data_IF_604486203441
#
_entry.id   IF_604486203441
#
_cell.length_a   1.000
_cell.length_b   1.000
_cell.length_c   1.000
_cell.angle_alpha   90.00
_cell.angle_beta   90.00
_cell.angle_gamma   90.00
#
_symmetry.space_group_name_H-M   'P 1'
#
loop_
_entity.id
_entity.type
_entity.pdbx_description
1 polymer ?
#
# COMPACT_ATOMS: atom_id res chain seq x y z
N UNK A 1 2.60 -24.29 2.36
CA UNK A 1 2.71 -22.76 2.52
C UNK A 1 3.64 -22.15 3.71
N UNK A 2 3.95 -21.21 3.29
CA UNK A 2 5.14 -20.92 4.47
C UNK A 2 3.11 -19.71 5.35
N UNK A 3 3.74 -20.01 6.76
CA UNK A 3 2.48 -19.37 7.60
C UNK A 3 2.69 -18.13 8.33
N UNK A 4 3.58 -17.34 7.61
CA UNK A 4 4.50 -15.78 7.86
C UNK A 4 5.25 -15.93 6.43
N UNK A 5 4.96 -14.53 6.29
CA UNK A 5 5.43 -13.74 4.82
C UNK A 5 6.06 -12.09 5.44
N UNK A 6 7.15 -11.72 4.41
CA UNK A 6 7.66 -10.16 4.54
C UNK A 6 7.41 -9.64 3.02
N UNK A 7 6.82 -8.62 2.70
CA UNK A 7 6.10 -7.76 1.52
C UNK A 7 6.96 -6.25 1.81
N UNK A 8 8.01 -6.28 0.81
CA UNK A 8 8.99 -5.52 0.45
C UNK A 8 8.27 -4.31 -0.49
N UNK A 9 8.79 -3.09 -0.72
CA UNK A 9 8.36 -2.32 -1.79
C UNK A 9 8.77 -1.30 -1.16
N UNK A 10 9.37 -0.43 -2.79
CA UNK A 10 9.64 1.15 -2.68
C UNK A 10 8.74 2.39 -2.10
N UNK A 11 9.42 3.67 -2.07
CA UNK A 11 8.15 4.44 -1.43
C UNK A 11 7.86 4.91 -3.16
N UNK A 12 6.61 5.71 -2.94
CA UNK A 12 6.06 6.76 -4.01
C UNK A 12 6.43 8.15 -3.64
N UNK A 13 7.17 8.94 -5.23
CA UNK A 13 6.81 10.15 -5.26
C UNK A 13 5.49 10.47 -5.72
N UNK A 14 4.96 11.24 -5.94
CA UNK A 14 3.90 12.30 -6.55
C UNK A 14 3.77 13.13 -6.77
N UNK A 15 4.45 13.46 -8.48
CA UNK A 15 4.57 14.58 -8.98
C UNK A 15 3.05 15.90 -9.13
N UNK A 16 1.80 15.01 -9.24
CA UNK A 16 0.84 15.87 -9.30
C UNK A 16 -0.14 14.95 -9.53
N UNK A 17 -1.94 15.76 -9.34
CA UNK A 17 -2.71 15.07 -9.29
C UNK A 17 -3.65 16.42 -10.60
N UNK A 18 -4.59 15.36 -11.42
CA UNK A 18 -5.27 16.57 -12.68
C UNK A 18 -6.66 15.73 -12.06
N UNK A 19 -7.60 17.01 -12.38
CA UNK A 19 -8.82 16.48 -11.93
C UNK A 19 -9.30 17.87 -13.40
N UNK A 20 -9.35 17.82 -14.01
CA UNK A 20 -9.70 19.24 -15.50
C UNK A 20 -10.90 18.13 -16.12
N UNK A 21 -11.83 19.42 -15.90
CA UNK A 21 -13.66 18.84 -16.40
C UNK A 21 -14.50 18.80 -15.74
N UNK A 22 -15.62 18.38 -16.09
CA UNK A 22 -17.09 18.47 -15.90
C UNK A 22 -17.05 16.97 -14.89
N UNK A 23 -18.21 17.04 -14.16
CA UNK A 23 -18.65 15.67 -13.45
C UNK A 23 -18.25 14.39 -14.54
N UNK A 24 -18.29 14.52 -15.40
CA UNK A 24 -18.78 12.87 -16.60
C UNK A 24 -16.77 12.91 -17.14
N UNK A 25 -16.32 13.79 -16.32
CA UNK A 25 -14.65 13.60 -16.95
C UNK A 25 -14.28 12.49 -15.91
N UNK A 26 -12.30 12.43 -16.39
CA UNK A 26 -11.88 11.41 -15.24
C UNK A 26 -11.18 12.06 -14.54
N UNK A 27 -11.55 11.79 -13.40
CA UNK A 27 -10.38 12.67 -12.01
C UNK A 27 -9.35 11.99 -11.57
N UNK A 28 -8.73 13.05 -10.83
CA UNK A 28 -8.18 12.44 -10.23
C UNK A 28 -6.48 11.76 -11.03
N UNK A 29 -6.29 12.08 -11.98
CA UNK A 29 -5.45 11.56 -13.49
C UNK A 29 -3.94 11.76 -11.96
N UNK A 30 -2.76 10.90 -12.39
CA UNK A 30 -1.98 11.47 -11.68
C UNK A 30 -0.26 10.92 -12.34
N UNK A 31 0.50 11.32 -11.98
CA UNK A 31 1.67 11.35 -12.28
C UNK A 31 2.44 11.38 -11.24
N UNK A 32 3.59 10.04 -11.40
CA UNK A 32 4.39 9.74 -9.87
C UNK A 32 5.81 8.51 -10.51
N UNK A 33 6.22 7.59 -9.57
CA UNK A 33 7.47 7.21 -9.74
C UNK A 33 7.69 6.64 -8.67
N UNK A 34 8.35 5.16 -8.51
CA UNK A 34 9.06 4.71 -6.89
C UNK A 34 10.49 4.76 -7.07
N UNK A 35 10.50 5.32 -5.77
CA UNK A 35 11.79 5.06 -5.58
C UNK A 35 12.15 4.33 -4.46
N UNK A 36 13.95 4.22 -4.62
CA UNK A 36 13.89 3.04 -3.28
C UNK A 36 14.70 3.70 -1.96
N UNK A 37 13.23 4.22 -1.30
CA UNK A 37 13.40 3.96 -0.07
C UNK A 37 12.52 3.23 0.58
N UNK A 38 12.99 2.43 1.18
CA UNK A 38 12.35 1.26 1.60
C UNK A 38 11.13 0.52 2.30
N UNK A 39 9.90 0.67 2.24
CA UNK A 39 9.08 0.11 3.07
C UNK A 39 9.17 -1.70 2.94
N UNK A 40 8.84 -2.08 4.52
CA UNK A 40 9.02 -3.48 4.27
C UNK A 40 7.72 -3.99 6.04
N UNK A 41 6.73 -4.91 5.64
CA UNK A 41 6.36 -5.66 6.64
C UNK A 41 6.26 -7.09 7.03
N UNK A 42 6.29 -7.39 8.00
CA UNK A 42 6.14 -8.65 7.98
C UNK A 42 4.77 -9.00 9.12
N UNK A 43 4.09 -10.53 8.39
CA UNK A 43 2.69 -11.13 8.24
C UNK A 43 3.01 -12.54 8.44
N UNK A 44 2.51 -12.79 9.90
CA UNK A 44 2.74 -13.99 10.43
C UNK A 44 1.14 -14.82 11.26
N UNK A 45 0.80 -15.91 10.99
CA UNK A 45 -0.24 -16.38 11.99
C UNK A 45 0.18 -16.90 13.55
N UNK A 46 -0.45 -17.05 14.47
CA UNK A 46 0.01 -16.96 15.78
C UNK A 46 0.29 -18.40 16.27
N UNK A 47 0.40 -19.54 14.80
CA UNK A 47 1.06 -21.23 15.41
C UNK A 47 2.42 -21.00 15.23
N UNK A 48 3.08 -19.95 14.69
CA UNK A 48 4.94 -19.85 14.96
C UNK A 48 5.26 -19.87 15.90
N UNK A 49 5.98 -20.57 16.73
CA UNK A 49 6.58 -20.06 17.85
C UNK A 49 8.10 -19.52 17.19
N UNK A 50 7.92 -18.37 16.67
CA UNK A 50 9.07 -17.66 16.15
C UNK A 50 9.21 -15.86 16.59
N UNK A 51 10.17 -15.75 16.99
CA UNK A 51 10.14 -14.71 17.18
C UNK A 51 9.79 -13.43 15.79
N UNK A 52 8.94 -12.52 16.00
CA UNK A 52 9.08 -11.74 15.07
C UNK A 52 10.34 -10.71 14.55
N UNK A 53 10.56 -10.98 13.60
CA UNK A 53 11.79 -9.79 12.96
C UNK A 53 11.77 -8.32 13.94
N UNK A 54 12.96 -8.26 14.24
CA UNK A 54 13.21 -6.95 15.34
C UNK A 54 12.53 -5.95 14.20
N UNK A 55 11.59 -4.85 14.80
CA UNK A 55 10.86 -3.68 14.49
C UNK A 55 12.39 -2.39 14.70
N UNK A 56 12.09 -1.81 13.55
CA UNK A 56 13.33 -0.69 14.10
C UNK A 56 12.37 0.43 14.47
N UNK A 57 13.05 0.82 15.84
CA UNK A 57 12.78 1.02 17.25
C UNK A 57 11.61 2.72 16.84
N UNK A 58 11.95 3.32 15.75
CA UNK A 58 11.25 4.58 15.99
C UNK A 58 9.88 4.36 14.80
N UNK A 59 9.82 3.07 14.28
CA UNK A 59 8.66 2.79 13.49
C UNK A 59 7.31 2.51 14.31
N UNK A 60 7.46 1.61 15.50
CA UNK A 60 6.22 1.20 16.24
C UNK A 60 5.05 1.57 16.49
N UNK A 61 5.20 2.86 16.85
CA UNK A 61 3.90 3.61 17.19
C UNK A 61 3.13 3.96 16.65
N UNK A 62 3.23 4.58 15.73
CA UNK A 62 2.73 5.50 14.64
C UNK A 62 1.80 4.79 13.41
N UNK A 63 2.97 3.69 13.14
CA UNK A 63 2.55 2.76 11.51
C UNK A 63 1.65 1.30 12.06
N UNK A 64 1.79 1.37 13.37
CA UNK A 64 1.28 0.24 14.20
C UNK A 64 -0.40 0.37 13.96
N UNK A 65 -1.05 1.24 14.28
CA UNK A 65 -2.29 1.52 13.92
C UNK A 65 -2.66 2.03 12.55
N UNK A 66 -1.75 2.27 11.91
CA UNK A 66 -3.04 2.84 10.62
C UNK A 66 -2.56 1.14 9.95
N UNK A 67 -1.78 0.10 10.17
CA UNK A 67 -1.59 -0.90 9.75
C UNK A 67 -2.82 -2.34 10.21
N UNK A 68 -2.77 -1.62 11.47
CA UNK A 68 -4.39 -2.45 12.37
C UNK A 68 -5.27 -2.14 11.54
N UNK A 69 -5.58 -1.02 11.35
CA UNK A 69 -6.80 0.28 10.75
C UNK A 69 -7.05 -1.02 8.75
N UNK A 70 -5.67 -1.30 8.11
CA UNK A 70 -6.30 -2.07 6.76
C UNK A 70 -5.80 -4.04 7.10
N UNK A 71 -5.75 -4.51 8.42
CA UNK A 71 -5.85 -5.41 8.63
C UNK A 71 -7.67 -5.39 8.55
N UNK A 72 -8.04 -4.91 9.64
CA UNK A 72 -9.38 -4.72 10.32
C UNK A 72 -10.74 -4.20 8.76
N UNK A 73 -10.21 -3.55 7.67
CA UNK A 73 -10.38 -3.09 6.10
C UNK A 73 -10.51 -4.28 5.53
N UNK A 74 -9.86 -4.58 5.39
CA UNK A 74 -9.11 -6.52 4.96
C UNK A 74 -10.22 -7.55 5.20
N UNK A 75 -10.21 -7.50 6.86
CA UNK A 75 -11.39 -8.66 7.04
C UNK A 75 -13.05 -8.16 6.71
N UNK A 76 -13.51 -6.89 7.11
CA UNK A 76 -14.25 -6.41 6.68
C UNK A 76 -14.88 -7.02 5.49
N UNK A 77 -13.71 -6.58 4.46
CA UNK A 77 -13.81 -6.45 2.72
C UNK A 77 -14.17 -8.45 2.46
N UNK A 78 -13.38 -8.91 3.07
CA UNK A 78 -13.31 -10.53 3.26
C UNK A 78 -14.67 -10.92 3.52
N UNK A 79 -15.39 -10.75 4.52
CA UNK A 79 -16.74 -10.98 4.86
C UNK A 79 -17.72 -10.39 3.81
N UNK A 80 -17.64 -9.59 3.28
CA UNK A 80 -18.42 -8.51 1.99
C UNK A 80 -18.04 -9.56 0.94
N UNK A 81 -16.83 -10.29 0.88
CA UNK A 81 -16.73 -10.96 -0.82
C UNK A 81 -17.07 -12.63 -0.28
N UNK A 82 -18.27 -12.59 0.64
CA UNK A 82 -18.08 -14.46 0.72
C UNK A 82 -17.93 -15.11 1.79
N UNK A 83 -17.05 -14.39 2.15
CA UNK A 83 -15.51 -15.30 3.45
C UNK A 83 -16.48 -15.80 4.73
N UNK A 84 -16.12 -16.90 5.22
CA UNK A 84 -16.79 -17.27 6.21
C UNK A 84 -16.71 -16.91 7.55
N UNK A 85 -17.45 -17.33 8.65
CA UNK A 85 -17.28 -16.93 9.99
C UNK A 85 -16.23 -16.94 10.83
N UNK A 86 -15.32 -17.74 10.21
CA UNK A 86 -13.92 -17.80 11.15
C UNK A 86 -13.01 -16.95 11.03
N UNK A 87 -13.57 -15.91 10.04
CA UNK A 87 -12.78 -14.81 9.86
C UNK A 87 -12.30 -13.87 10.68
N UNK A 88 -13.10 -13.79 12.23
CA UNK A 88 -12.89 -12.96 13.58
C UNK A 88 -11.67 -13.93 14.06
N UNK A 89 -11.77 -15.15 14.38
CA UNK A 89 -10.97 -16.20 14.99
C UNK A 89 -9.71 -16.00 13.80
N UNK A 90 -9.31 -15.73 12.72
CA UNK A 90 -8.10 -15.60 12.39
C UNK A 90 -7.71 -14.00 12.40
N UNK A 91 -8.58 -13.18 12.16
CA UNK A 91 -8.11 -12.16 12.57
C UNK A 91 -7.79 -11.73 13.56
N UNK A 92 -7.60 -12.46 15.24
CA UNK A 92 -6.96 -12.52 16.28
C UNK A 92 -5.65 -13.02 16.19
N UNK A 93 -5.58 -14.11 15.37
CA UNK A 93 -4.48 -14.64 14.85
C UNK A 93 -3.31 -13.78 14.59
N UNK A 94 -3.85 -12.53 13.61
CA UNK A 94 -2.53 -12.33 12.76
C UNK A 94 -1.87 -11.29 13.35
N UNK A 95 -0.50 -11.57 13.41
CA UNK A 95 0.77 -11.01 14.09
C UNK A 95 1.42 -10.29 13.02
N UNK A 96 1.09 -8.86 12.90
CA UNK A 96 2.15 -8.13 11.87
C UNK A 96 3.31 -7.09 12.70
N UNK A 97 3.67 -7.12 12.05
CA UNK A 97 4.89 -5.84 12.35
C UNK A 97 5.78 -4.96 10.97
N UNK A 98 5.52 -4.05 11.02
CA UNK A 98 6.49 -3.05 9.77
C UNK A 98 7.79 -3.48 10.85
N UNK A 99 8.84 -3.78 9.44
CA UNK A 99 10.28 -3.65 9.65
C UNK A 99 10.91 -2.65 9.25
N UNK A 100 10.05 -2.00 8.13
CA UNK A 100 11.37 -0.53 7.75
C UNK A 100 10.17 0.17 6.82
N UNK A 101 10.23 1.89 7.27
CA UNK A 101 9.28 2.53 6.53
C UNK A 101 9.98 3.90 6.56
N UNK A 102 9.30 4.60 5.26
CA UNK A 102 10.00 6.46 5.77
C UNK A 102 9.26 7.00 7.09
N UNK A 103 9.67 8.00 7.06
CA UNK A 103 8.67 8.98 8.55
C UNK A 103 7.16 9.26 7.89
N UNK A 104 6.38 9.30 8.67
CA UNK A 104 5.51 10.00 8.32
C UNK A 104 5.00 11.07 8.13
N UNK A 105 4.26 11.22 7.00
CA UNK A 105 4.01 12.82 6.21
C UNK A 105 5.30 13.62 5.71
N UNK A 106 5.75 12.82 5.24
CA UNK A 106 7.34 13.27 4.12
C UNK A 106 6.78 13.28 2.90
N UNK A 107 5.23 12.68 2.03
CA UNK A 107 5.17 12.88 1.01
C UNK A 107 5.66 12.04 0.26
N UNK A 108 6.17 10.71 0.85
CA UNK A 108 6.69 9.41 0.04
C UNK A 108 5.53 8.13 -0.15
N UNK A 109 3.85 8.65 -0.17
CA UNK A 109 2.93 7.60 -0.26
C UNK A 109 3.05 6.82 0.73
N UNK A 110 3.24 6.37 2.09
CA UNK A 110 3.63 5.43 3.11
C UNK A 110 2.23 5.07 3.21
N UNK A 111 1.06 5.54 3.70
CA UNK A 111 -0.18 5.35 3.63
C UNK A 111 -0.88 3.85 2.68
N UNK A 112 -0.38 4.40 1.32
CA UNK A 112 -0.84 3.55 0.53
C UNK A 112 -0.02 2.55 0.39
N UNK A 113 1.39 2.46 0.20
CA UNK A 113 2.03 1.77 0.43
C UNK A 113 1.94 0.36 1.39
N UNK A 114 1.89 0.68 2.44
CA UNK A 114 1.71 0.06 4.11
C UNK A 114 0.23 -0.74 3.35
N UNK A 115 -0.82 -0.30 2.88
CA UNK A 115 -2.16 -0.90 3.11
C UNK A 115 -1.94 -2.09 1.97
N UNK A 116 -1.01 -1.77 0.83
CA UNK A 116 -1.37 -2.65 -0.07
C UNK A 116 -0.32 -3.52 0.37
N UNK A 117 0.92 -3.37 0.78
CA UNK A 117 1.31 -4.57 1.56
C UNK A 117 1.17 -5.28 2.49
N UNK A 118 0.24 -4.85 3.34
CA UNK A 118 -0.56 -5.54 4.28
C UNK A 118 -2.15 -6.48 3.66
N UNK A 119 -2.48 -5.92 2.55
CA UNK A 119 -3.47 -6.67 1.65
C UNK A 119 -2.84 -7.81 1.30
N UNK A 120 -1.68 -7.26 0.06
CA UNK A 120 -1.05 -8.59 -0.31
C UNK A 120 -0.84 -9.51 0.47
N UNK A 121 0.16 -9.33 1.85
CA UNK A 121 0.35 -9.81 2.88
C UNK A 121 -0.71 -11.37 3.42
N UNK A 122 -1.62 -10.63 3.56
CA UNK A 122 -2.95 -11.28 4.49
C UNK A 122 -3.88 -12.59 3.44
N UNK A 123 -3.58 -11.63 1.98
CA UNK A 123 -4.31 -12.65 0.49
C UNK A 123 -2.88 -14.37 0.60
N UNK A 124 -2.12 -13.53 0.94
CA UNK A 124 -0.64 -14.40 0.72
C UNK A 124 -0.48 -16.07 1.90
N UNK A 125 -1.04 -15.56 2.95
CA UNK A 125 -0.92 -15.72 4.57
C UNK A 125 -2.10 -16.45 4.74
N UNK A 126 -3.79 -15.90 4.53
CA UNK A 126 -4.63 -16.56 4.73
C UNK A 126 -5.17 -17.32 3.57
N UNK A 127 -5.50 -16.21 2.23
CA UNK A 127 -6.51 -16.91 1.58
C UNK A 127 -5.02 -18.03 0.67
N UNK A 128 -3.90 -17.90 0.77
CA UNK A 128 -2.87 -18.95 0.32
C UNK A 128 -2.52 -18.65 -1.15
N UNK A 129 -2.89 -16.88 -2.04
CA UNK A 129 -2.91 -17.11 -2.99
C UNK A 129 -2.64 -15.16 -3.38
N UNK A 130 -2.20 -15.14 -4.44
CA UNK A 130 -1.56 -13.96 -4.84
C UNK A 130 -3.17 -12.91 -5.63
N UNK A 131 -3.23 -11.76 -4.70
CA UNK A 131 -4.40 -11.17 -5.19
C UNK A 131 -4.01 -10.42 -6.74
N UNK A 132 -5.10 -10.18 -7.51
CA UNK A 132 -4.86 -8.81 -8.29
C UNK A 132 -4.55 -7.88 -7.90
N UNK A 133 -4.27 -6.52 -8.67
CA UNK A 133 -4.05 -5.47 -8.40
C UNK A 133 -5.52 -4.52 -7.81
N UNK A 134 -6.53 -5.18 -8.56
CA UNK A 134 -7.82 -4.08 -8.46
C UNK A 134 -8.65 -4.92 -7.08
N UNK A 135 -8.08 -6.69 -6.40
CA UNK A 135 -8.31 -6.96 -5.48
C UNK A 135 -7.59 -6.45 -4.03
N UNK A 136 -6.21 -6.51 -4.25
CA UNK A 136 -5.66 -6.13 -3.03
C UNK A 136 -5.50 -4.48 -2.58
N UNK A 137 -5.68 -3.53 -3.73
CA UNK A 137 -6.43 -2.08 -3.70
C UNK A 137 -7.75 -2.10 -2.83
N UNK A 138 -8.84 -2.51 -3.38
CA UNK A 138 -10.07 -2.27 -3.04
C UNK A 138 -10.14 -2.97 -1.55
N UNK A 139 -9.51 -4.12 -1.16
CA UNK A 139 -9.36 -4.89 0.05
C UNK A 139 -9.15 -3.91 1.56
N UNK A 140 -7.98 -2.95 0.90
CA UNK A 140 -8.19 -2.02 1.47
C UNK A 140 -8.44 -0.79 1.85
N UNK A 141 -9.43 0.08 0.90
CA UNK A 141 -9.97 1.05 0.17
C UNK A 141 -9.03 1.76 -0.08
N UNK A 142 -7.61 1.72 -1.39
CA UNK A 142 -6.86 1.93 -2.26
C UNK A 142 -7.26 2.19 -3.32
N UNK A 143 -6.81 3.03 -4.30
CA UNK A 143 -7.27 3.32 -5.64
C UNK A 143 -8.16 4.28 -5.97
N UNK A 144 -9.04 4.35 -4.85
CA UNK A 144 -10.14 5.50 -4.83
C UNK A 144 -9.79 7.00 -5.78
N UNK A 145 -8.90 7.29 -5.39
CA UNK A 145 -7.93 8.65 -6.41
C UNK A 145 -7.31 7.92 -7.52
N UNK A 146 -5.87 8.67 -7.51
CA UNK A 146 -5.20 7.98 -8.49
C UNK A 146 -4.53 6.95 -7.89
N UNK A 147 -4.14 6.26 -8.58
CA UNK A 147 -3.92 4.67 -8.97
C UNK A 147 -2.37 4.32 -9.04
N UNK A 148 -1.42 5.64 -9.03
CA UNK A 148 0.02 5.64 -9.15
C UNK A 148 0.56 4.72 -8.19
N UNK A 149 0.82 5.25 -7.26
CA UNK A 149 0.93 4.00 -6.06
C UNK A 149 0.60 2.97 -5.99
N UNK A 150 -0.74 2.34 -6.43
CA UNK A 150 -0.87 1.22 -6.66
C UNK A 150 -0.15 0.22 -7.48
N UNK A 151 -0.50 0.71 -8.84
CA UNK A 151 0.24 0.73 -10.13
C UNK A 151 2.04 0.23 -9.97
N UNK A 152 2.10 1.88 -8.86
CA UNK A 152 3.83 1.80 -8.52
C UNK A 152 4.02 0.15 -7.54
N UNK A 153 3.15 -0.26 -6.69
CA UNK A 153 3.49 -1.31 -5.65
C UNK A 153 3.74 -2.91 -6.42
N UNK A 154 2.80 -2.78 -7.86
CA UNK A 154 2.98 -3.89 -8.77
C UNK A 154 4.23 -3.69 -9.78
N UNK A 155 4.30 -3.02 -10.26
CA UNK A 155 4.59 -2.87 -11.15
C UNK A 155 6.20 -1.72 -11.43
N UNK A 156 6.42 -1.05 -10.24
CA UNK A 156 7.88 0.30 -10.22
C UNK A 156 8.06 0.73 -11.23
N UNK A 157 8.69 1.72 -11.51
CA UNK A 157 8.89 2.90 -12.49
C UNK A 157 8.27 3.90 -12.06
N UNK A 158 8.03 4.72 -13.42
CA UNK A 158 7.31 6.17 -13.62
C UNK A 158 6.10 5.53 -14.14
N UNK A 159 5.21 5.92 -13.47
CA UNK A 159 3.53 5.43 -13.70
C UNK A 159 2.67 6.84 -13.97
N UNK A 160 2.18 7.06 -14.88
CA UNK A 160 1.00 7.42 -15.60
C UNK A 160 -0.13 7.14 -15.42
N UNK A 161 -1.27 7.36 -14.89
CA UNK A 161 -2.60 6.88 -14.47
C UNK A 161 -3.88 8.18 -15.45
N UNK A 162 -4.91 7.71 -16.01
CA UNK A 162 -6.00 8.52 -17.02
C UNK A 162 -6.82 9.36 -15.59
N UNK A 163 -6.56 9.57 -14.58
CA UNK A 163 -7.89 9.60 -13.60
C UNK A 163 -9.10 8.08 -13.63
N UNK A 164 -9.86 8.66 -12.65
CA UNK A 164 -11.01 8.01 -12.69
C UNK A 164 -12.24 8.00 -13.24
N UNK A 165 -13.59 7.46 -13.26
CA UNK A 165 -14.39 7.64 -13.45
C UNK A 165 -15.73 6.70 -12.22
N UNK A 166 -16.78 7.48 -11.92
CA UNK A 166 -17.39 6.84 -10.83
C UNK A 166 -17.25 5.31 -10.82
N UNK A 167 -17.44 4.62 -11.95
CA UNK A 167 -17.90 2.98 -12.09
C UNK A 167 -16.38 2.36 -12.17
N UNK A 168 -15.20 3.00 -11.86
CA UNK A 168 -14.14 2.37 -12.30
C UNK A 168 -14.11 1.76 -10.48
N UNK A 169 -12.80 0.46 -10.75
CA UNK A 169 -12.58 0.33 -9.21
C UNK A 169 -11.14 1.00 -8.96
N UNK A 170 -10.41 1.37 -10.01
CA UNK A 170 -9.14 1.98 -10.04
C UNK A 170 -8.79 2.81 -11.44
N UNK A 171 -8.14 3.57 -11.37
CA UNK A 171 -7.52 4.47 -12.25
C UNK A 171 -6.90 3.52 -13.32
N UNK A 172 -7.28 3.64 -14.78
CA UNK A 172 -7.13 2.83 -15.47
C UNK A 172 -5.47 3.89 -16.13
N UNK A 173 -4.06 2.67 -16.03
CA UNK A 173 -2.87 3.19 -16.36
C UNK A 173 -2.72 3.40 -17.56
N UNK A 174 -2.37 4.75 -17.68
CA UNK A 174 -1.82 5.59 -19.44
C UNK A 174 -1.00 4.68 -19.77
N UNK A 175 0.50 4.53 -19.02
CA UNK A 175 1.47 4.64 -19.18
C UNK A 175 2.30 3.79 -17.75
N UNK A 176 3.25 3.46 -18.29
CA UNK A 176 4.15 3.25 -17.23
C UNK A 176 5.63 2.74 -18.31
N UNK A 177 6.80 3.63 -17.26
CA UNK A 177 8.03 3.57 -18.51
C UNK A 177 9.12 2.85 -16.69
N UNK A 178 10.44 2.52 -17.61
CA UNK A 178 11.41 2.13 -16.71
C UNK A 178 12.09 3.52 -16.52
N UNK A 179 12.85 3.73 -15.42
CA UNK A 179 13.60 4.48 -15.14
C UNK A 179 14.99 3.98 -15.92
N UNK A 180 16.12 4.73 -16.36
CA UNK A 180 16.94 4.13 -16.68
C UNK A 180 18.07 4.12 -15.33
N UNK A 181 19.01 3.02 -15.40
CA UNK A 181 20.27 2.45 -14.98
C UNK A 181 20.75 3.74 -13.69
N UNK A 182 21.12 4.58 -14.96
CA UNK A 182 21.79 5.37 -14.35
C UNK A 182 21.50 7.07 -14.03
N UNK A 183 20.00 7.10 -13.98
CA UNK A 183 19.33 8.01 -12.90
C UNK A 183 19.01 7.62 -11.50
N UNK A 184 19.11 8.94 -11.17
CA UNK A 184 18.95 9.20 -9.33
C UNK A 184 18.09 10.28 -9.35
N UNK A 185 17.22 10.04 -8.14
CA UNK A 185 16.05 10.86 -7.33
C UNK A 185 17.07 11.52 -6.57
N UNK A 186 17.09 12.83 -6.54
CA UNK A 186 17.38 13.60 -5.07
C UNK A 186 16.60 13.95 -4.46
N UNK A 187 16.19 13.72 -3.14
CA UNK A 187 15.41 13.77 -2.28
C UNK A 187 16.07 14.57 -1.35
N UNK A 188 15.29 16.12 -1.63
CA UNK A 188 15.88 17.36 -0.39
C UNK A 188 14.64 17.70 0.47
N UNK A 189 14.55 17.38 1.77
CA UNK A 189 13.83 17.81 2.35
C UNK A 189 14.09 18.87 3.55
N UNK A 190 12.82 19.60 3.40
CA UNK A 190 13.13 20.68 4.83
C UNK A 190 13.09 20.31 5.83
N UNK A 191 13.54 21.01 6.87
CA UNK A 191 13.68 20.69 8.08
C UNK A 191 12.39 21.49 8.48
N UNK A 192 11.52 20.68 8.24
CA UNK A 192 9.87 21.20 9.13
C UNK A 192 9.05 20.36 10.15
N UNK A 193 8.98 20.90 11.14
CA UNK A 193 8.89 20.41 12.55
C UNK A 193 7.74 19.20 12.40
N UNK A 194 6.23 19.91 11.62
CA UNK A 194 5.73 18.65 11.24
C UNK A 194 5.02 19.13 9.86
N UNK A 195 4.47 17.87 9.63
CA UNK A 195 4.37 17.78 8.04
C UNK A 195 3.01 18.24 8.27
N UNK A 196 2.12 18.66 7.26
CA UNK A 196 0.97 19.16 6.81
C UNK A 196 0.01 18.03 6.74
N UNK A 197 -1.11 17.17 7.79
CA UNK A 197 -1.79 16.20 7.51
C UNK A 197 -2.84 16.86 6.52
N UNK A 198 -3.05 16.05 5.40
CA UNK A 198 -3.74 15.85 4.49
C UNK A 198 -5.25 14.96 4.43
#
# INVERSE_FOLDING_TARGET
MADSITISTGSRLHFGLSAFGGVDSRQFGGIGAMVDVPLAIHVALDKISGELPPACADVRELHGRAVEKFVDLWFENRLKRGGDSEGQLLRDKVKLRVTAAPDHHVGLGLGTQLGLATSMALFRVIEKRSPSLVECAAAVGRGLRSAVGTYGFFYGGLIVDQGKQAEEDVSPLQCRLNIPDGWRWVLMRMPIEEGLSG
#
